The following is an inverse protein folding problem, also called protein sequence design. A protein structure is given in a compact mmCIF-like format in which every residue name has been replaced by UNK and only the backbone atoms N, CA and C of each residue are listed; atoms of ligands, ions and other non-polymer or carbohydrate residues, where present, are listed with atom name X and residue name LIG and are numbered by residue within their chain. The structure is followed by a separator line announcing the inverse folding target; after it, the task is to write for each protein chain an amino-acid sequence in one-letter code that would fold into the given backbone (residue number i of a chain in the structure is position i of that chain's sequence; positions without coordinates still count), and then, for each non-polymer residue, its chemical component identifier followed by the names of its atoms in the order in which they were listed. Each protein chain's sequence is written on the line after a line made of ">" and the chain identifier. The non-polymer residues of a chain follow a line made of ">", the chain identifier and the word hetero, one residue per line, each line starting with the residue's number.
data_IF_794252852244
#
_entry.id   IF_794252852244
#
_cell.length_a   1.000
_cell.length_b   1.000
_cell.length_c   1.000
_cell.angle_alpha   90.00
_cell.angle_beta   90.00
_cell.angle_gamma   90.00
#
_symmetry.space_group_name_H-M   'P 1'
#
loop_
_entity.id
_entity.type
_entity.pdbx_description
1 polymer ?
#
# COMPACT_ATOMS: atom_id res chain seq x y z
N UNK A 1 -30.55 31.87 -14.51
CA UNK A 1 -29.35 32.56 -13.40
C UNK A 1 -28.29 30.74 -12.90
N UNK A 2 -27.63 30.30 -13.95
CA UNK A 2 -26.71 29.32 -13.67
C UNK A 2 -25.62 29.73 -12.42
N UNK A 3 -25.68 29.03 -11.59
CA UNK A 3 -24.97 28.80 -10.41
C UNK A 3 -23.52 28.04 -11.14
N UNK A 4 -22.48 28.89 -11.35
CA UNK A 4 -21.13 28.18 -11.67
C UNK A 4 -20.98 27.13 -10.42
N UNK A 5 -21.08 26.36 -10.24
CA UNK A 5 -20.64 25.53 -8.96
C UNK A 5 -19.50 25.38 -9.05
N UNK A 6 -18.00 26.29 -9.00
CA UNK A 6 -16.40 25.42 -9.08
C UNK A 6 -16.55 24.67 -7.79
N UNK A 7 -16.54 23.39 -7.85
CA UNK A 7 -15.95 22.49 -6.97
C UNK A 7 -14.36 22.45 -7.52
N UNK A 8 -13.38 23.38 -6.23
CA UNK A 8 -12.61 23.13 -6.10
C UNK A 8 -11.80 21.66 -6.14
N UNK A 9 -10.69 21.32 -6.70
CA UNK A 9 -10.29 19.87 -6.47
C UNK A 9 -9.71 19.83 -5.59
N UNK A 10 -10.15 18.25 -4.87
CA UNK A 10 -9.57 18.33 -3.06
C UNK A 10 -9.00 17.27 -3.25
N UNK A 11 -8.06 17.22 -2.28
CA UNK A 11 -6.57 15.73 -2.55
C UNK A 11 -7.78 15.10 -1.41
N UNK A 12 -7.19 13.83 -1.16
CA UNK A 12 -8.17 12.96 -0.29
C UNK A 12 -7.02 11.65 -0.32
N UNK A 13 -6.32 12.03 1.35
CA UNK A 13 -5.74 10.69 1.31
C UNK A 13 -6.73 9.34 2.19
N UNK A 14 -5.75 8.04 1.86
CA UNK A 14 -6.32 7.13 1.83
C UNK A 14 -5.24 6.07 2.72
N UNK A 15 -5.71 5.86 3.94
CA UNK A 15 -5.42 4.25 4.50
C UNK A 15 -5.53 3.34 4.15
N UNK A 16 -5.09 2.35 3.64
CA UNK A 16 -5.54 1.13 3.22
C UNK A 16 -4.35 -0.39 3.45
N UNK A 17 -5.75 -1.14 3.50
CA UNK A 17 -5.29 -2.23 3.67
C UNK A 17 -5.72 -3.79 2.90
N UNK A 18 -4.60 -4.65 2.55
CA UNK A 18 -4.33 -4.95 1.62
C UNK A 18 -4.27 -6.35 1.71
N UNK A 19 -4.67 -7.84 1.23
CA UNK A 19 -3.92 -9.38 1.20
C UNK A 19 -3.26 -9.21 0.06
N UNK A 20 -1.97 -9.12 -0.31
CA UNK A 20 -1.44 -9.38 -1.53
C UNK A 20 -1.26 -10.51 -2.36
N UNK A 21 -1.77 -11.62 -1.60
CA UNK A 21 -1.61 -12.83 -1.81
C UNK A 21 -2.36 -12.90 -3.56
N UNK A 22 -3.53 -12.38 -3.76
CA UNK A 22 -4.23 -12.48 -5.23
C UNK A 22 -3.73 -11.51 -5.82
N UNK A 23 -2.95 -10.57 -5.79
CA UNK A 23 -1.92 -9.36 -6.29
C UNK A 23 -0.68 -9.34 -7.34
N UNK A 24 -0.62 -9.14 -8.28
CA UNK A 24 0.81 -9.08 -8.95
C UNK A 24 1.94 -7.39 -8.05
N UNK A 25 0.91 -7.23 -7.28
CA UNK A 25 1.61 -6.31 -6.23
C UNK A 25 0.88 -5.12 -6.62
N UNK A 26 1.48 -3.57 -6.09
CA UNK A 26 0.85 -2.46 -5.93
C UNK A 26 0.77 -1.69 -7.14
N UNK A 27 1.55 -1.62 -8.14
CA UNK A 27 1.35 -1.16 -9.65
C UNK A 27 0.24 -1.54 -10.48
N UNK A 28 -0.18 -1.02 -10.81
CA UNK A 28 -1.05 -1.08 -12.42
C UNK A 28 0.16 -1.85 -13.42
N UNK A 29 -0.42 -3.04 -13.95
CA UNK A 29 0.14 -3.79 -15.00
C UNK A 29 -0.61 -3.98 -16.03
N UNK A 30 -0.23 -4.28 -17.66
CA UNK A 30 -1.04 -4.88 -18.41
C UNK A 30 -1.09 -6.32 -18.42
N UNK A 31 -2.39 -6.95 -18.21
CA UNK A 31 -3.13 -8.33 -18.08
C UNK A 31 -2.85 -8.91 -16.84
N UNK A 32 -2.75 -7.91 -15.39
CA UNK A 32 -2.32 -8.34 -14.16
C UNK A 32 -3.00 -7.57 -13.10
N UNK A 33 -3.65 -8.07 -12.48
CA UNK A 33 -4.79 -7.85 -11.40
C UNK A 33 -3.81 -6.90 -10.20
N UNK A 34 -3.84 -5.43 -10.02
CA UNK A 34 -3.18 -4.75 -9.01
C UNK A 34 -3.69 -4.22 -8.05
N UNK A 35 -3.41 -4.04 -6.90
CA UNK A 35 -4.16 -3.03 -5.84
C UNK A 35 -4.65 -1.86 -6.05
N UNK A 36 -3.30 -1.28 -6.96
CA UNK A 36 -3.86 0.90 -7.90
C UNK A 36 -4.92 0.42 -8.81
N UNK A 37 -5.34 -0.67 -9.54
CA UNK A 37 -6.17 -0.80 -10.34
C UNK A 37 -7.29 -0.97 -9.93
N UNK A 38 -7.62 -1.90 -8.59
CA UNK A 38 -9.09 -2.03 -8.19
C UNK A 38 -9.50 -0.35 -7.22
N UNK A 39 -8.35 0.03 -6.93
CA UNK A 39 -8.43 1.31 -6.32
C UNK A 39 -9.49 2.25 -7.35
N UNK A 40 -8.23 2.40 -8.17
CA UNK A 40 -8.68 3.93 -9.35
C UNK A 40 -10.22 2.60 -9.91
N UNK A 41 -10.44 2.03 -10.51
CA UNK A 41 -11.52 1.73 -11.04
C UNK A 41 -12.81 1.34 -9.93
N UNK A 42 -12.50 1.06 -8.76
CA UNK A 42 -14.17 1.82 -7.75
C UNK A 42 -13.52 3.54 -7.43
N UNK A 43 -12.77 3.87 -7.49
CA UNK A 43 -13.16 5.63 -7.71
C UNK A 43 -13.49 6.27 -8.91
N UNK A 44 -13.14 5.37 -10.00
CA UNK A 44 -13.93 6.04 -11.14
C UNK A 44 -15.31 5.26 -11.16
N UNK A 45 -15.72 4.46 -10.96
CA UNK A 45 -16.98 3.73 -10.77
C UNK A 45 -17.83 5.34 -10.12
N UNK A 46 -17.38 5.97 -9.31
CA UNK A 46 -17.90 6.87 -7.92
C UNK A 46 -18.29 8.71 -8.48
N UNK A 47 -17.28 8.64 -9.89
CA UNK A 47 -16.50 9.90 -10.49
C UNK A 47 -17.16 9.98 -11.74
N UNK A 48 -17.23 8.85 -12.50
CA UNK A 48 -17.81 8.69 -13.65
C UNK A 48 -16.15 9.30 -14.89
N UNK A 49 -15.17 9.31 -14.69
CA UNK A 49 -13.99 9.46 -14.81
C UNK A 49 -12.95 8.52 -14.42
N UNK A 50 -11.93 8.43 -15.23
CA UNK A 50 -10.47 7.88 -14.58
C UNK A 50 -9.82 8.96 -13.87
N UNK A 51 -9.44 8.60 -12.52
CA UNK A 51 -8.65 8.85 -11.31
C UNK A 51 -7.07 8.31 -10.81
N UNK A 52 -6.26 8.72 -10.42
CA UNK A 52 -5.00 8.38 -10.67
C UNK A 52 -4.43 8.17 -9.12
N UNK A 53 -4.28 7.20 -8.67
CA UNK A 53 -3.67 7.09 -6.71
C UNK A 53 -2.49 6.95 -6.90
N UNK A 54 -1.89 7.33 -5.62
CA UNK A 54 -0.55 8.06 -6.10
C UNK A 54 0.37 7.38 -4.40
N UNK A 55 0.65 6.04 -4.00
CA UNK A 55 0.24 5.65 -2.88
C UNK A 55 2.35 6.24 -2.45
N UNK A 56 2.58 5.65 -1.35
CA UNK A 56 3.56 6.43 -0.97
C UNK A 56 4.85 5.19 -1.00
N UNK A 57 4.60 3.88 -1.09
CA UNK A 57 5.49 3.00 -1.65
C UNK A 57 4.83 1.90 -3.10
N UNK A 58 5.35 1.53 -3.57
CA UNK A 58 5.27 -0.05 -4.32
C UNK A 58 5.18 -1.15 -3.33
N UNK A 59 4.51 -2.36 -3.46
CA UNK A 59 4.91 -3.34 -2.74
C UNK A 59 4.61 -3.96 -4.24
N UNK A 60 5.93 -5.85 -3.62
CA UNK A 60 6.00 -6.41 -5.29
C UNK A 60 4.76 -7.56 -5.04
N UNK A 61 4.82 -8.58 -5.98
CA UNK A 61 3.50 -9.83 -6.22
C UNK A 61 3.37 -10.44 -4.58
N UNK A 62 2.39 -10.39 -4.02
CA UNK A 62 2.16 -11.08 -3.04
C UNK A 62 2.15 -10.55 -1.70
N UNK A 63 3.44 -9.52 -1.69
CA UNK A 63 3.21 -8.72 -0.46
C UNK A 63 2.27 -7.57 0.22
N UNK A 64 1.77 -8.56 1.12
CA UNK A 64 0.26 -7.47 1.93
C UNK A 64 0.80 -6.10 2.75
N UNK A 65 -0.18 -5.50 3.22
CA UNK A 65 0.05 -4.36 3.25
C UNK A 65 -1.37 -3.87 4.62
N UNK A 66 -0.54 -3.32 6.28
CA UNK A 66 -1.74 -3.17 7.13
C UNK A 66 -1.98 -1.62 6.67
N UNK A 67 -1.02 -1.01 6.72
CA UNK A 67 -1.40 0.62 6.70
C UNK A 67 -0.67 0.96 5.13
N UNK A 68 -1.07 0.94 3.97
CA UNK A 68 -0.18 1.64 2.81
C UNK A 68 -0.99 3.13 2.77
N UNK A 69 -0.34 4.24 2.42
CA UNK A 69 -0.80 4.99 2.26
C UNK A 69 -0.89 5.59 0.87
N UNK A 70 -2.16 6.10 0.78
CA UNK A 70 -2.08 6.88 -0.91
C UNK A 70 -3.02 8.05 -1.02
N UNK A 71 -2.85 8.88 -1.74
CA UNK A 71 -3.41 9.99 -2.11
C UNK A 71 -4.36 9.56 -3.97
N UNK A 72 -5.20 10.96 -4.23
CA UNK A 72 -5.49 11.27 -5.14
C UNK A 72 -6.39 12.53 -4.95
N UNK A 73 -6.62 13.16 -6.38
CA UNK A 73 -7.54 14.55 -6.55
C UNK A 73 -8.48 13.94 -7.14
N UNK A 74 -9.65 14.82 -6.31
CA UNK A 74 -10.92 14.83 -6.84
C UNK A 74 -12.14 15.77 -6.54
N UNK A 75 -12.55 16.13 -8.10
CA UNK A 75 -13.85 17.14 -8.04
C UNK A 75 -15.09 16.45 -7.71
N UNK A 76 -15.71 16.46 -6.66
CA UNK A 76 -17.03 15.78 -6.22
C UNK A 76 -17.55 16.60 -4.71
N UNK A 77 -18.55 16.29 -4.50
CA UNK A 77 -19.61 16.56 -3.11
C UNK A 77 -18.98 15.62 -2.23
N UNK A 78 -18.49 14.55 -2.32
CA UNK A 78 -18.58 13.59 -0.97
C UNK A 78 -17.47 14.30 -0.57
N UNK A 79 -17.39 14.59 1.05
CA UNK A 79 -16.85 14.52 1.70
C UNK A 79 -15.06 13.47 2.34
N UNK A 80 -14.61 14.21 2.19
CA UNK A 80 -13.12 13.33 2.15
C UNK A 80 -13.31 11.86 2.92
N UNK A 81 -13.74 12.27 4.43
CA UNK A 81 -14.11 11.48 5.46
C UNK A 81 -14.64 10.07 4.74
N UNK A 82 -15.80 10.35 4.02
CA UNK A 82 -16.43 9.62 3.69
C UNK A 82 -15.94 8.36 2.51
N UNK A 83 -15.39 8.71 2.15
CA UNK A 83 -14.56 8.08 0.94
C UNK A 83 -14.27 6.21 1.53
N UNK A 84 -13.86 6.47 2.23
CA UNK A 84 -13.60 4.80 3.43
C UNK A 84 -14.48 4.08 3.01
N UNK A 85 -15.76 4.57 3.47
CA UNK A 85 -17.05 3.57 3.36
C UNK A 85 -17.45 3.91 1.91
N UNK A 86 -17.62 4.83 0.84
CA UNK A 86 -17.98 4.43 -0.09
C UNK A 86 -17.22 3.65 -1.42
N UNK A 87 -15.90 3.85 -0.98
CA UNK A 87 -14.68 2.35 -1.75
C UNK A 87 -15.05 1.29 -1.06
N UNK A 88 -14.91 1.67 0.42
CA UNK A 88 -15.50 -0.07 0.94
C UNK A 88 -16.70 -1.14 0.27
N UNK A 89 -17.70 0.10 -0.38
CA UNK A 89 -18.92 -0.77 -0.86
C UNK A 89 -18.56 -1.26 -2.18
N UNK A 90 -17.74 -1.38 -2.69
CA UNK A 90 -16.93 -1.29 -4.25
C UNK A 90 -15.75 -2.12 -4.41
N UNK A 91 -14.97 -1.95 -3.40
CA UNK A 91 -14.09 -3.06 -3.32
C UNK A 91 -13.87 -4.33 -3.35
N UNK A 92 -13.05 -5.26 -3.78
CA UNK A 92 -13.32 -6.71 -3.30
C UNK A 92 -12.66 -6.78 -1.73
N UNK A 93 -12.93 -7.80 -1.16
CA UNK A 93 -12.56 -8.82 0.07
C UNK A 93 -11.26 -8.29 0.66
N UNK A 94 -10.22 -8.67 -0.46
CA UNK A 94 -8.45 -8.59 -0.55
C UNK A 94 -7.96 -7.09 -0.28
N UNK A 95 -9.29 -5.80 -0.52
CA UNK A 95 -8.96 -4.36 -0.16
C UNK A 95 -9.72 -4.02 1.11
N UNK A 96 -9.10 -3.30 2.29
CA UNK A 96 -10.11 -2.79 2.71
C UNK A 96 -9.55 -1.34 2.80
N UNK A 97 -10.22 -0.11 3.06
CA UNK A 97 -10.10 1.41 3.24
C UNK A 97 -10.31 2.21 4.55
N UNK A 98 -9.49 1.82 5.00
CA UNK A 98 -9.27 2.02 7.22
C UNK A 98 -9.74 3.51 7.33
N UNK A 99 -9.47 4.20 6.61
CA UNK A 99 -9.66 5.73 7.02
C UNK A 99 -9.52 6.60 5.53
N UNK A 100 -9.79 7.41 5.38
CA UNK A 100 -9.92 8.84 4.54
C UNK A 100 -10.11 10.39 5.13
N UNK A 101 -9.57 11.20 4.73
CA UNK A 101 -9.33 12.28 4.99
C UNK A 101 -8.74 13.09 4.18
N UNK A 102 -9.23 14.56 4.17
CA UNK A 102 -8.43 15.90 2.82
C UNK A 102 -7.41 16.11 3.69
N UNK A 103 -5.99 16.58 2.74
CA UNK A 103 -4.67 16.81 2.89
C UNK A 103 -4.65 17.98 2.19
N UNK A 104 -3.51 19.10 2.29
CA UNK A 104 -3.46 19.84 1.56
C UNK A 104 -2.83 19.78 0.20
N UNK A 105 -2.61 20.36 -0.72
CA UNK A 105 -2.86 19.97 -1.75
C UNK A 105 -1.49 20.11 -2.49
N UNK A 106 -0.71 20.34 -1.39
CA UNK A 106 0.90 20.12 -1.79
C UNK A 106 1.38 18.75 -1.23
N UNK A 107 0.16 18.05 0.11
CA UNK A 107 1.20 16.79 0.62
C UNK A 107 0.83 16.27 -0.58
N UNK A 108 1.90 14.81 -0.09
CA UNK A 108 1.73 13.62 -1.34
C UNK A 108 2.47 12.47 -0.52
N UNK A 109 1.59 11.72 -0.75
CA UNK A 109 2.01 9.94 0.51
C UNK A 109 3.54 9.58 0.18
N UNK A 110 4.17 9.65 -0.97
CA UNK A 110 4.98 9.65 -1.25
C UNK A 110 6.38 10.24 -0.52
N UNK A 111 6.17 11.77 -0.59
CA UNK A 111 7.66 12.45 -0.21
C UNK A 111 7.51 13.12 0.85
N UNK A 112 6.04 13.07 1.57
CA UNK A 112 5.55 13.57 3.16
C UNK A 112 5.82 12.60 3.99
N UNK A 113 5.99 11.20 3.13
CA UNK A 113 6.42 10.03 4.51
C UNK A 113 7.38 10.43 4.84
N UNK A 114 7.40 10.42 6.54
CA UNK A 114 8.43 10.49 7.40
C UNK A 114 9.04 8.87 7.89
N UNK A 115 8.39 7.93 7.66
CA UNK A 115 9.01 6.88 7.66
C UNK A 115 8.56 5.51 6.72
N UNK A 116 8.79 4.04 6.72
CA UNK A 116 8.07 3.28 6.31
C UNK A 116 8.83 1.57 7.22
N UNK A 117 7.47 1.03 7.59
CA UNK A 117 7.56 0.06 8.66
C UNK A 117 7.39 -0.99 7.55
N UNK A 118 8.25 -1.88 7.68
CA UNK A 118 8.13 -3.32 7.19
C UNK A 118 8.24 -4.65 8.61
N UNK A 119 7.37 -5.67 8.30
CA UNK A 119 7.41 -6.65 9.16
C UNK A 119 7.34 -8.30 8.17
N UNK A 120 8.35 -8.58 8.61
CA UNK A 120 8.99 -9.99 8.39
C UNK A 120 8.71 -11.40 9.43
N UNK A 121 7.19 -11.88 8.74
CA UNK A 121 6.75 -12.85 9.71
C UNK A 121 7.36 -14.48 9.69
N UNK A 122 7.99 -15.04 10.38
CA UNK A 122 8.60 -16.30 10.38
C UNK A 122 7.38 -16.93 11.55
N UNK A 123 7.04 -18.23 10.55
CA UNK A 123 6.19 -19.11 11.85
C UNK A 123 7.14 -20.91 11.63
N UNK A 124 7.58 -21.27 12.76
CA UNK A 124 8.83 -21.93 13.01
C UNK A 124 7.96 -23.22 13.74
N UNK A 125 6.71 -23.52 13.74
CA UNK A 125 6.44 -25.05 14.43
C UNK A 125 6.41 -25.55 13.36
N UNK A 126 6.74 -26.86 13.89
CA UNK A 126 6.53 -28.48 13.24
C UNK A 126 5.50 -28.55 11.96
N UNK A 127 4.22 -28.31 12.50
CA UNK A 127 3.25 -27.95 11.72
C UNK A 127 2.67 -26.95 11.04
N UNK A 128 2.56 -27.11 9.81
CA UNK A 128 2.01 -25.60 9.42
C UNK A 128 0.35 -25.19 10.12
N UNK A 129 0.51 -23.97 10.17
CA UNK A 129 -1.09 -22.96 10.62
C UNK A 129 -1.52 -22.41 9.50
N UNK A 130 -2.55 -22.95 9.10
CA UNK A 130 -4.14 -22.45 8.30
C UNK A 130 -4.16 -20.89 8.46
N UNK A 131 -3.91 -20.38 9.53
CA UNK A 131 -4.81 -19.03 10.29
C UNK A 131 -3.59 -17.92 9.35
N UNK A 132 -2.52 -18.40 10.00
CA UNK A 132 -1.16 -17.87 9.37
C UNK A 132 -0.51 -17.91 8.24
N UNK A 133 -1.01 -19.23 7.18
CA UNK A 133 -0.12 -19.62 6.07
C UNK A 133 -0.20 -18.17 4.77
N UNK A 134 -0.98 -17.78 4.87
CA UNK A 134 -0.69 -16.48 3.81
C UNK A 134 -0.23 -15.15 4.50
N UNK A 135 0.11 -14.95 5.70
CA UNK A 135 0.56 -13.84 6.11
C UNK A 135 1.97 -13.93 6.69
N UNK A 136 2.45 -15.88 6.95
CA UNK A 136 3.96 -15.88 7.61
C UNK A 136 4.51 -16.82 6.81
N UNK A 137 5.49 -16.82 6.37
CA UNK A 137 6.64 -18.03 5.72
C UNK A 137 6.94 -19.40 6.86
N UNK A 138 6.13 -20.17 6.20
CA UNK A 138 6.44 -21.31 7.23
C UNK A 138 7.84 -21.79 7.45
N UNK A 139 8.98 -21.40 7.90
CA UNK A 139 10.14 -22.26 8.48
C UNK A 139 10.18 -22.93 9.31
N UNK A 140 10.51 -24.26 8.87
CA UNK A 140 10.44 -25.45 9.64
C UNK A 140 11.89 -26.54 9.78
N UNK A 141 13.08 -26.39 9.07
CA UNK A 141 13.76 -26.89 8.59
C UNK A 141 14.61 -27.05 9.91
N UNK A 142 15.05 -25.82 10.19
CA UNK A 142 16.30 -26.23 11.50
C UNK A 142 15.26 -24.84 12.41
N UNK A 143 16.31 -25.42 13.67
CA UNK A 143 15.81 -24.13 14.80
C UNK A 143 16.73 -22.64 14.49
N UNK A 144 16.00 -21.72 14.50
CA UNK A 144 16.66 -20.08 13.86
C UNK A 144 17.29 -19.79 15.65
N UNK A 145 18.07 -19.06 15.53
CA UNK A 145 18.96 -18.42 16.60
C UNK A 145 18.36 -16.92 16.70
N UNK A 146 17.57 -16.45 17.24
CA UNK A 146 17.36 -15.33 17.04
C UNK A 146 18.45 -14.38 17.21
N UNK A 147 19.45 -14.95 18.77
CA UNK A 147 20.78 -13.69 18.66
C UNK A 147 22.07 -13.62 17.62
N UNK A 148 21.50 -14.75 16.76
CA UNK A 148 22.50 -14.51 15.66
C UNK A 148 21.34 -13.48 14.55
N UNK A 149 20.32 -13.75 14.76
CA UNK A 149 19.53 -13.02 13.06
C UNK A 149 19.54 -11.69 14.01
N UNK A 150 19.70 -11.28 15.52
CA UNK A 150 20.08 -9.38 15.62
C UNK A 150 20.99 -9.22 15.85
N UNK A 151 22.39 -10.14 15.92
CA UNK A 151 23.44 -9.80 15.84
C UNK A 151 24.15 -9.23 13.44
N UNK A 152 23.37 -9.97 13.27
CA UNK A 152 23.35 -9.69 12.17
C UNK A 152 22.87 -8.50 11.24
N UNK A 153 21.59 -8.37 12.23
CA UNK A 153 20.89 -7.05 11.62
C UNK A 153 21.44 -5.70 12.07
N UNK A 154 22.13 -6.02 13.28
CA UNK A 154 22.54 -4.68 14.42
C UNK A 154 23.49 -3.94 13.15
N UNK A 155 24.50 -4.60 12.31
CA UNK A 155 25.30 -3.20 11.33
C UNK A 155 24.68 -2.68 10.42
N UNK A 156 23.39 -2.91 9.93
CA UNK A 156 22.02 -2.06 9.60
C UNK A 156 21.46 -1.03 9.80
N UNK A 157 21.29 -0.88 11.60
CA UNK A 157 21.10 -0.17 12.08
C UNK A 157 21.63 1.49 11.85
N UNK A 158 21.22 2.76 11.51
CA UNK A 158 21.75 4.15 11.60
C UNK A 158 21.11 4.09 9.80
N UNK A 159 22.35 5.28 9.39
CA UNK A 159 22.39 5.64 7.77
C UNK A 159 23.33 5.38 7.02
N UNK A 160 22.94 4.10 6.23
CA UNK A 160 24.05 3.17 5.32
C UNK A 160 23.70 3.21 4.14
N UNK A 161 24.97 2.89 3.44
CA UNK A 161 24.27 2.99 1.49
C UNK A 161 24.09 1.48 1.20
N UNK A 162 22.68 1.10 1.04
CA UNK A 162 22.03 0.12 0.89
C UNK A 162 22.66 -0.66 -0.75
N UNK A 163 22.92 0.20 -1.62
CA UNK A 163 23.38 0.08 -3.01
C UNK A 163 23.38 -2.00 -3.48
N UNK A 164 23.92 -2.66 -2.29
CA UNK A 164 23.96 -4.08 -2.75
C UNK A 164 22.87 -5.09 -2.32
N UNK A 165 21.86 -4.17 -2.09
CA UNK A 165 20.53 -4.79 -1.85
C UNK A 165 19.38 -4.60 -2.99
N UNK A 166 19.86 -3.59 -3.38
CA UNK A 166 19.24 -2.85 -5.15
C UNK A 166 19.00 -4.10 -6.30
N UNK A 167 17.96 -4.12 -6.57
CA UNK A 167 17.71 -5.25 -7.52
C UNK A 167 18.49 -4.34 -8.58
N UNK A 168 19.11 -5.32 -9.77
CA UNK A 168 19.92 -5.19 -10.65
C UNK A 168 18.86 -4.55 -11.89
N UNK A 169 19.60 -3.51 -12.56
CA UNK A 169 19.02 -2.39 -13.66
C UNK A 169 18.03 -1.46 -12.49
N UNK A 170 17.75 -1.31 -11.26
CA UNK A 170 17.14 -0.22 -11.05
C UNK A 170 17.94 1.00 -11.28
N UNK A 171 16.94 1.58 -11.99
CA UNK A 171 17.06 3.05 -12.68
C UNK A 171 16.86 4.45 -11.24
N UNK A 172 16.95 4.02 -10.49
CA UNK A 172 16.71 4.77 -9.17
C UNK A 172 18.30 5.89 -8.86
N UNK A 173 18.37 6.83 -8.74
CA UNK A 173 19.45 7.32 -8.50
C UNK A 173 19.82 7.36 -6.86
N UNK A 174 20.76 7.16 -6.59
CA UNK A 174 21.67 6.72 -5.51
C UNK A 174 21.20 8.28 -4.07
#
# INVERSE_FOLDING_TARGET
>A
MRVTDSQTSERVALVIQYLGTRFYGWQRQPNHRSVQEEIETAIASVVGHPVVIHAAGRTDTGVHAAAQVAHFDVRTRIPAYRWASVLNARLPEDILIRASAAVPSDWHARFSASYRRYRYTLYTDARPNLFVKSTAWHYYHDRLDESLIQNALDPMIGRHHFAAFQRANSSRPH
#
